data_IF_204897654963
#
_entry.id   IF_204897654963
#
_cell.length_a   1.000
_cell.length_b   1.000
_cell.length_c   1.000
_cell.angle_alpha   90.00
_cell.angle_beta   90.00
_cell.angle_gamma   90.00
#
_symmetry.space_group_name_H-M   'P 1'
#
loop_
_entity.id
_entity.type
_entity.pdbx_description
1 polymer ?
#
# COMPACT_ATOMS: atom_id res chain seq x y z
N UNK A 1 52.47 16.20 20.12
CA UNK A 1 50.87 17.23 20.12
C UNK A 1 49.98 16.07 19.54
N UNK A 2 49.44 15.95 20.27
CA UNK A 2 47.95 14.96 20.19
C UNK A 2 46.95 15.53 19.17
N UNK A 3 46.36 15.80 17.91
CA UNK A 3 45.62 16.29 17.28
C UNK A 3 44.65 15.80 18.41
N UNK A 4 43.15 16.27 18.33
CA UNK A 4 42.12 16.56 19.11
C UNK A 4 41.04 15.19 18.07
N UNK A 5 42.03 13.97 17.37
CA UNK A 5 40.97 13.29 17.11
C UNK A 5 40.54 11.99 18.18
N UNK A 6 39.29 11.45 18.06
CA UNK A 6 38.52 10.38 19.14
C UNK A 6 39.07 8.99 17.87
N UNK A 7 39.28 7.92 18.85
CA UNK A 7 39.94 6.84 18.45
C UNK A 7 38.83 6.34 18.08
N UNK A 8 38.83 6.21 16.30
CA UNK A 8 37.72 5.38 15.35
C UNK A 8 37.02 3.97 16.13
N UNK A 9 38.36 2.83 16.12
CA UNK A 9 37.46 1.89 17.06
C UNK A 9 37.19 2.16 18.49
N UNK A 10 37.62 2.82 19.44
CA UNK A 10 36.55 3.47 20.42
C UNK A 10 35.34 3.94 20.16
N UNK A 11 34.93 4.99 19.23
CA UNK A 11 34.18 5.08 18.76
C UNK A 11 32.87 4.47 18.22
N UNK A 12 33.45 3.57 17.41
CA UNK A 12 32.50 2.47 16.85
C UNK A 12 32.05 1.22 18.19
N UNK A 13 33.13 0.92 19.23
CA UNK A 13 33.08 0.04 20.44
C UNK A 13 31.88 0.72 21.09
N UNK A 14 32.29 2.04 21.32
CA UNK A 14 31.28 3.15 22.23
C UNK A 14 29.54 3.06 22.07
N UNK A 15 29.68 3.32 20.40
CA UNK A 15 28.77 3.38 19.65
C UNK A 15 27.43 1.82 19.58
N UNK A 16 28.21 1.03 19.62
CA UNK A 16 27.89 -0.69 19.69
C UNK A 16 27.25 -0.86 21.02
N UNK A 17 27.87 -0.34 21.77
CA UNK A 17 27.51 -0.85 23.13
C UNK A 17 26.85 -0.23 23.39
N UNK A 18 26.27 0.99 23.44
CA UNK A 18 25.35 1.94 23.65
C UNK A 18 23.93 1.45 22.63
N UNK A 19 24.12 1.32 21.74
CA UNK A 19 23.21 0.71 21.06
C UNK A 19 22.34 -0.97 21.41
N UNK A 20 23.79 -1.62 21.68
CA UNK A 20 23.24 -3.11 22.11
C UNK A 20 22.63 -2.78 23.55
N UNK A 21 23.04 -1.90 24.91
CA UNK A 21 22.09 -1.69 25.83
C UNK A 21 20.93 -0.70 25.31
N UNK A 22 20.82 0.01 24.80
CA UNK A 22 19.46 0.46 24.48
C UNK A 22 18.56 -0.49 23.51
N UNK A 23 19.17 -1.38 23.07
CA UNK A 23 17.91 -2.24 22.52
C UNK A 23 17.54 -3.35 23.71
N UNK A 24 18.46 -3.56 24.15
CA UNK A 24 18.65 -4.38 25.55
C UNK A 24 17.28 -3.67 26.89
N UNK A 25 17.32 -2.65 26.74
CA UNK A 25 16.46 -1.72 27.57
C UNK A 25 15.18 -1.88 26.51
N UNK A 26 15.16 -1.93 25.66
CA UNK A 26 13.92 -1.90 25.07
C UNK A 26 13.14 -2.81 24.57
N UNK A 27 14.14 -4.25 25.07
CA UNK A 27 12.99 -5.82 25.03
C UNK A 27 12.38 -5.69 26.19
N UNK A 28 12.25 -4.93 27.04
CA UNK A 28 11.38 -4.96 28.79
C UNK A 28 10.19 -3.83 28.01
N UNK A 29 10.02 -3.08 27.59
CA UNK A 29 9.09 -1.76 26.84
C UNK A 29 8.87 -1.70 25.57
N UNK A 30 7.52 -2.49 24.80
CA UNK A 30 7.31 -2.11 23.29
C UNK A 30 8.33 -2.90 22.83
N UNK A 31 8.52 -4.44 22.54
CA UNK A 31 8.80 -5.20 21.81
C UNK A 31 7.72 -5.28 20.19
N UNK A 32 8.13 -4.67 19.18
CA UNK A 32 7.39 -4.62 18.11
C UNK A 32 6.94 -5.82 17.51
N UNK A 33 5.46 -5.81 17.29
CA UNK A 33 5.02 -7.16 16.92
C UNK A 33 5.59 -8.19 15.83
N UNK A 34 6.03 -9.14 15.44
CA UNK A 34 6.54 -10.03 14.87
C UNK A 34 6.16 -9.81 13.03
N UNK A 35 7.51 -9.51 12.56
CA UNK A 35 7.34 -9.20 10.90
C UNK A 35 6.93 -10.67 10.06
N UNK A 36 6.07 -10.23 9.61
CA UNK A 36 5.67 -11.32 8.40
C UNK A 36 6.01 -11.55 7.13
N UNK A 37 6.43 -12.18 6.24
CA UNK A 37 6.60 -12.10 4.77
C UNK A 37 5.87 -11.23 4.34
N UNK A 38 6.12 -10.25 3.17
CA UNK A 38 5.54 -9.39 2.69
C UNK A 38 5.74 -9.51 1.00
N UNK A 39 5.16 -9.54 -0.09
CA UNK A 39 5.36 -9.41 -1.27
C UNK A 39 6.98 -8.90 -1.80
N UNK A 40 7.57 -9.45 -2.30
CA UNK A 40 8.74 -8.35 -3.29
C UNK A 40 8.44 -8.20 -4.64
N UNK A 41 8.42 -7.63 -5.09
CA UNK A 41 9.31 -7.19 -6.29
C UNK A 41 10.38 -7.63 -6.55
N UNK A 42 10.81 -8.18 -7.59
CA UNK A 42 12.11 -8.87 -8.65
C UNK A 42 12.91 -7.20 -8.55
N UNK A 43 13.76 -6.75 -7.61
CA UNK A 43 14.30 -5.35 -7.97
C UNK A 43 15.93 -5.91 -7.35
N UNK A 44 15.97 -7.00 -8.03
CA UNK A 44 17.50 -7.15 -8.09
C UNK A 44 18.11 -6.68 -8.96
N UNK A 45 19.56 -6.12 -8.77
CA UNK A 45 20.39 -5.53 -9.99
C UNK A 45 19.89 -4.26 -10.73
N UNK A 46 18.82 -3.62 -9.73
CA UNK A 46 18.17 -2.75 -10.41
C UNK A 46 17.13 -2.21 -11.67
N UNK A 47 16.34 -3.18 -12.00
CA UNK A 47 15.99 -3.68 -12.95
C UNK A 47 15.18 -2.28 -13.88
N UNK A 48 15.23 -1.95 -14.93
CA UNK A 48 14.18 -0.56 -16.01
C UNK A 48 12.69 -1.16 -15.51
N UNK A 49 12.63 -2.93 -15.85
CA UNK A 49 11.56 -3.15 -16.36
C UNK A 49 10.98 -4.58 -15.59
N UNK A 50 9.85 -4.50 -15.47
CA UNK A 50 9.92 -6.08 -14.89
C UNK A 50 8.77 -7.12 -15.64
N UNK A 51 9.09 -7.60 -16.39
CA UNK A 51 8.28 -8.65 -16.70
C UNK A 51 6.95 -9.35 -16.70
N UNK A 52 5.82 -9.22 -16.20
CA UNK A 52 4.65 -10.05 -15.88
C UNK A 52 4.08 -10.51 -16.59
N UNK A 53 4.49 -10.88 -17.76
CA UNK A 53 3.66 -11.85 -18.61
C UNK A 53 3.39 -11.65 -19.80
N UNK A 54 2.51 -10.94 -19.67
CA UNK A 54 1.64 -10.02 -20.59
C UNK A 54 1.91 -8.30 -21.18
N UNK A 55 3.14 -7.93 -20.10
CA UNK A 55 3.73 -6.51 -20.76
C UNK A 55 4.59 -6.60 -19.70
N UNK A 56 5.57 -5.63 -20.20
CA UNK A 56 6.65 -5.04 -19.28
C UNK A 56 5.89 -3.80 -18.61
N UNK A 57 6.78 -4.07 -16.98
CA UNK A 57 5.96 -2.60 -16.25
C UNK A 57 7.67 -2.16 -16.08
N UNK A 58 7.39 -0.70 -15.49
CA UNK A 58 8.56 0.25 -15.42
C UNK A 58 8.92 0.31 -14.10
N UNK A 59 10.14 0.44 -13.59
CA UNK A 59 10.49 0.65 -12.56
C UNK A 59 10.42 2.05 -12.35
N UNK A 60 10.37 2.93 -11.79
CA UNK A 60 10.22 4.16 -11.79
C UNK A 60 10.81 4.74 -10.34
N UNK A 61 10.19 4.38 -9.65
CA UNK A 61 11.15 4.66 -8.02
C UNK A 61 10.54 3.46 -7.15
N UNK A 62 12.02 3.50 -6.32
CA UNK A 62 12.34 2.41 -5.38
C UNK A 62 12.76 2.92 -4.22
N UNK A 63 11.56 2.77 -3.30
CA UNK A 63 12.22 3.09 -1.61
C UNK A 63 12.54 1.96 -1.06
N UNK A 64 13.39 1.84 -0.31
CA UNK A 64 13.99 0.12 0.24
C UNK A 64 13.19 0.31 1.94
N UNK A 65 13.32 1.97 2.53
CA UNK A 65 12.09 2.30 4.14
C UNK A 65 12.06 3.01 4.07
N UNK A 66 10.54 3.51 4.31
CA UNK A 66 9.27 1.56 4.45
C UNK A 66 9.59 1.64 2.97
N UNK A 67 9.52 0.43 2.37
CA UNK A 67 9.18 -0.32 0.53
C UNK A 67 8.21 0.56 0.25
N UNK A 68 8.12 1.37 -0.75
CA UNK A 68 7.62 2.09 -1.98
C UNK A 68 8.07 1.50 -3.16
N UNK A 69 7.66 1.65 -4.00
CA UNK A 69 7.87 1.44 -5.88
C UNK A 69 6.70 1.70 -6.18
N UNK A 70 7.16 2.87 -7.05
CA UNK A 70 6.49 3.60 -8.22
C UNK A 70 6.49 2.45 -9.38
N UNK A 71 5.11 2.39 -9.76
CA UNK A 71 5.45 1.75 -11.47
C UNK A 71 4.71 2.45 -12.15
N UNK A 72 5.13 2.38 -13.63
CA UNK A 72 4.64 2.55 -14.84
C UNK A 72 4.42 1.68 -15.48
N UNK A 73 3.56 2.02 -16.73
CA UNK A 73 2.95 0.84 -17.66
C UNK A 73 2.29 -0.18 -16.78
N UNK A 74 1.68 -0.42 -15.57
CA UNK A 74 0.74 -1.58 -14.78
C UNK A 74 -0.37 -1.61 -15.81
N UNK A 75 -1.05 -0.66 -16.08
CA UNK A 75 -2.01 -0.87 -17.03
C UNK A 75 -1.81 0.10 -17.97
N UNK A 76 -3.07 -0.62 -19.05
CA UNK A 76 -3.21 0.05 -20.44
C UNK A 76 -4.35 0.92 -19.96
N UNK A 77 -4.15 2.12 -21.14
CA UNK A 77 -5.11 2.86 -21.30
C UNK A 77 -6.95 1.98 -21.48
N UNK A 78 -6.90 1.31 -22.53
CA UNK A 78 -8.30 0.70 -22.37
C UNK A 78 -8.40 -0.18 -21.25
N UNK A 79 -8.14 -0.95 -20.46
CA UNK A 79 -7.99 -1.51 -19.47
C UNK A 79 -8.52 -0.36 -17.95
N UNK A 80 -8.01 0.97 -18.02
CA UNK A 80 -8.07 1.64 -17.09
C UNK A 80 -9.58 2.07 -17.43
N UNK A 81 -9.80 2.39 -18.57
CA UNK A 81 -11.40 2.96 -19.08
C UNK A 81 -12.06 1.90 -18.92
N UNK A 82 -11.74 0.30 -18.68
CA UNK A 82 -12.89 -0.83 -18.99
C UNK A 82 -13.19 -0.87 -17.52
N UNK A 83 -12.12 -1.09 -16.34
CA UNK A 83 -12.37 -1.07 -15.08
C UNK A 83 -13.36 0.61 -14.39
N UNK A 84 -13.40 1.39 -15.19
CA UNK A 84 -13.75 2.45 -14.97
C UNK A 84 -15.78 2.37 -15.09
N UNK A 85 -15.32 1.77 -16.77
CA UNK A 85 -16.98 1.31 -17.05
C UNK A 85 -17.74 0.59 -16.25
N UNK A 86 -17.31 -0.56 -16.25
CA UNK A 86 -17.66 -1.63 -14.76
C UNK A 86 -17.81 -1.50 -13.57
N UNK A 87 -16.74 -0.48 -12.96
CA UNK A 87 -17.27 -0.21 -11.91
C UNK A 87 -18.40 1.18 -11.48
N UNK A 88 -19.07 1.85 -12.48
CA UNK A 88 -19.51 3.16 -12.63
C UNK A 88 -20.82 2.71 -12.44
N UNK A 89 -21.07 1.95 -12.68
CA UNK A 89 -22.57 1.46 -12.47
C UNK A 89 -23.13 0.76 -10.88
N UNK A 90 -22.04 0.43 -10.43
CA UNK A 90 -21.88 -0.15 -8.51
C UNK A 90 -21.27 0.59 -7.51
N UNK A 91 -20.80 2.20 -8.03
CA UNK A 91 -20.58 3.02 -7.77
C UNK A 91 -21.32 3.60 -6.17
N UNK A 92 -21.16 2.97 -4.74
CA UNK A 92 -21.90 3.70 -3.95
C UNK A 92 -21.11 4.55 -3.03
N UNK A 93 -21.23 5.27 -2.25
CA UNK A 93 -20.86 5.96 -1.22
C UNK A 93 -19.81 5.18 -0.35
N UNK A 94 -18.28 5.26 -0.37
CA UNK A 94 -17.81 4.72 0.42
C UNK A 94 -17.72 4.24 1.75
N UNK A 95 -18.09 3.17 2.41
CA UNK A 95 -17.71 2.78 3.96
C UNK A 95 -16.72 2.45 4.25
N UNK A 96 -15.74 2.72 5.63
CA UNK A 96 -14.62 1.67 6.29
C UNK A 96 -15.28 0.87 6.63
N UNK A 97 -14.52 -0.31 7.02
CA UNK A 97 -14.96 -1.44 8.22
C UNK A 97 -14.96 -0.82 9.21
N UNK A 98 -16.44 -0.93 9.73
CA UNK A 98 -16.51 -0.70 11.49
C UNK A 98 -15.84 -1.85 12.13
N UNK A 99 -14.72 -0.70 12.65
CA UNK A 99 -13.55 -1.37 13.46
C UNK A 99 -14.09 -1.77 14.55
N UNK A 100 -15.42 -1.18 15.61
CA UNK A 100 -15.69 -1.58 16.29
C UNK A 100 -17.05 -3.07 16.65
N UNK A 101 -17.43 -3.38 15.18
CA UNK A 101 -18.30 -4.38 15.26
C UNK A 101 -17.97 -5.36 14.44
N UNK A 102 -17.30 -4.93 13.44
CA UNK A 102 -16.40 -5.82 12.38
C UNK A 102 -17.61 -5.53 10.82
N UNK A 103 -18.47 -4.44 10.99
CA UNK A 103 -19.09 -4.70 9.88
C UNK A 103 -18.79 -3.09 8.93
N UNK A 104 -19.69 -2.73 7.76
CA UNK A 104 -19.41 -1.34 7.64
C UNK A 104 -19.84 -0.05 8.15
N UNK A 105 -19.09 1.16 8.26
CA UNK A 105 -19.85 2.20 8.73
C UNK A 105 -19.36 3.32 7.71
N UNK A 106 -20.29 4.19 7.65
CA UNK A 106 -20.32 5.78 6.60
C UNK A 106 -18.86 6.22 7.73
N UNK A 107 -17.92 6.63 6.72
CA UNK A 107 -16.70 7.04 7.49
C UNK A 107 -16.52 8.89 7.11
N UNK A 108 -16.39 9.54 7.94
CA UNK A 108 -16.52 11.16 7.42
C UNK A 108 -14.95 11.50 6.79
N UNK A 109 -14.14 10.39 7.33
CA UNK A 109 -12.83 10.50 6.93
C UNK A 109 -12.17 9.78 5.37
N UNK A 110 -13.12 9.38 4.50
CA UNK A 110 -13.14 8.84 3.70
C UNK A 110 -14.19 9.54 2.48
N UNK A 111 -14.32 10.02 1.64
CA UNK A 111 -15.21 10.80 1.02
C UNK A 111 -15.23 10.65 -0.39
N UNK A 112 -14.83 9.71 -0.79
CA UNK A 112 -15.18 8.78 -2.04
C UNK A 112 -16.57 8.34 -2.18
N UNK A 113 -16.26 7.99 -3.32
CA UNK A 113 -17.80 6.70 -3.66
C UNK A 113 -16.67 5.27 -3.82
N UNK A 114 -16.97 4.25 -3.78
CA UNK A 114 -16.42 2.90 -4.18
C UNK A 114 -17.42 1.73 -4.12
N UNK A 115 -16.65 0.89 -5.00
CA UNK A 115 -17.71 -0.86 -5.29
C UNK A 115 -16.18 -1.50 -5.24
N UNK A 116 -16.66 -2.73 -5.21
CA UNK A 116 -15.62 -3.79 -5.02
C UNK A 116 -15.94 -5.12 -5.96
N UNK A 117 -15.20 -5.47 -7.33
CA UNK A 117 -15.09 -6.56 -7.75
C UNK A 117 -14.84 -7.97 -6.59
N UNK A 118 -15.20 -9.26 -6.58
CA UNK A 118 -15.02 -10.20 -6.45
C UNK A 118 -13.57 -10.36 -7.30
N UNK A 119 -12.75 -11.42 -6.06
CA UNK A 119 -11.65 -12.05 -6.70
C UNK A 119 -12.53 -12.90 -7.98
N UNK A 120 -10.94 -12.35 -9.23
CA UNK A 120 -11.59 -12.78 -10.52
C UNK A 120 -12.98 -13.05 -10.92
N UNK A 121 -13.82 -11.97 -10.76
CA UNK A 121 -15.29 -11.91 -10.82
C UNK A 121 -15.40 -11.63 -12.52
N UNK A 122 -15.07 -11.30 -13.35
CA UNK A 122 -14.47 -10.96 -15.00
C UNK A 122 -13.13 -10.75 -15.39
N UNK A 123 -13.02 -11.19 -16.70
CA UNK A 123 -11.80 -11.17 -17.21
C UNK A 123 -10.93 -10.50 -17.13
N UNK A 124 -10.74 -9.32 -16.94
CA UNK A 124 -10.31 -8.26 -16.78
C UNK A 124 -9.46 -8.27 -15.61
N UNK A 125 -10.31 -8.45 -14.38
CA UNK A 125 -9.71 -8.46 -13.21
C UNK A 125 -9.29 -9.53 -12.95
N UNK A 126 -9.68 -10.69 -13.73
CA UNK A 126 -8.67 -12.23 -13.59
C UNK A 126 -7.37 -11.71 -14.26
N UNK A 127 -7.46 -10.93 -15.02
CA UNK A 127 -5.54 -10.66 -15.41
C UNK A 127 -4.90 -9.70 -14.90
N UNK A 128 -5.53 -9.15 -14.58
CA UNK A 128 -4.88 -7.68 -13.55
C UNK A 128 -4.37 -8.58 -12.81
N UNK A 129 -5.13 -9.61 -11.79
CA UNK A 129 -4.61 -10.00 -10.75
C UNK A 129 -3.86 -10.62 -10.60
N UNK A 130 -3.56 -11.48 -11.80
CA UNK A 130 -2.65 -12.72 -12.23
C UNK A 130 -1.18 -11.64 -12.55
N UNK A 131 -1.33 -10.54 -13.54
CA UNK A 131 -0.29 -9.54 -13.25
C UNK A 131 0.24 -9.24 -12.16
N UNK A 132 -0.49 -8.58 -11.07
CA UNK A 132 0.20 -8.17 -9.76
C UNK A 132 0.73 -9.10 -9.04
N UNK A 133 -0.06 -10.48 -9.25
CA UNK A 133 0.89 -11.83 -8.17
C UNK A 133 2.03 -12.20 -9.30
N UNK A 134 2.46 -11.97 -10.00
CA UNK A 134 3.82 -11.53 -10.87
C UNK A 134 4.57 -10.81 -10.30
N UNK A 135 4.19 -9.55 -10.67
CA UNK A 135 4.24 -8.25 -10.36
C UNK A 135 5.35 -8.08 -8.61
N UNK A 136 4.58 -8.82 -8.25
CA UNK A 136 5.13 -8.67 -6.84
C UNK A 136 5.64 -9.82 -6.09
N UNK A 137 5.80 -11.15 -6.38
CA UNK A 137 5.89 -12.54 -6.36
C UNK A 137 5.18 -12.84 -5.22
N UNK A 138 3.91 -12.72 -5.23
CA UNK A 138 2.62 -13.25 -4.18
C UNK A 138 1.78 -13.98 -4.78
N UNK A 139 1.09 -14.95 -4.09
CA UNK A 139 -0.32 -15.95 -4.66
C UNK A 139 -1.26 -14.93 -4.74
N UNK A 140 -1.82 -15.26 -6.15
CA UNK A 140 -3.04 -14.63 -6.01
C UNK A 140 -4.48 -14.56 -5.50
N UNK A 141 -4.26 -16.13 -4.60
CA UNK A 141 -5.15 -16.22 -3.77
C UNK A 141 -4.84 -15.54 -2.15
N UNK A 142 -4.15 -14.94 -2.12
CA UNK A 142 -3.99 -14.09 -0.83
C UNK A 142 -3.97 -12.77 -1.33
N UNK A 143 -4.93 -12.45 -2.34
CA UNK A 143 -5.48 -11.01 -3.06
C UNK A 143 -6.99 -11.29 -2.40
N UNK A 144 -7.28 -9.97 -1.97
CA UNK A 144 -8.30 -9.42 -1.98
C UNK A 144 -8.85 -9.05 -3.27
N UNK A 145 -10.39 -8.60 -3.55
CA UNK A 145 -10.95 -8.08 -4.46
C UNK A 145 -10.41 -6.71 -5.15
N UNK A 146 -10.40 -6.64 -6.63
CA UNK A 146 -9.95 -5.34 -6.86
C UNK A 146 -11.30 -4.14 -6.19
N UNK A 147 -11.02 -3.37 -5.01
CA UNK A 147 -12.06 -1.90 -5.07
C UNK A 147 -11.59 -0.71 -5.94
N UNK A 148 -12.82 -0.32 -6.67
CA UNK A 148 -12.30 1.02 -7.61
C UNK A 148 -13.18 1.95 -6.93
N UNK A 149 -12.48 3.33 -6.61
CA UNK A 149 -12.70 4.23 -6.27
C UNK A 149 -12.57 5.47 -7.09
N UNK A 150 -13.96 6.67 -7.25
CA UNK A 150 -13.80 8.04 -7.36
C UNK A 150 -14.32 8.70 -6.65
N UNK A 151 -12.91 9.88 -6.50
CA UNK A 151 -12.91 11.12 -5.88
C UNK A 151 -13.08 12.25 -6.86
N UNK A 152 -14.75 13.03 -6.40
CA UNK A 152 -15.13 14.27 -6.56
C UNK A 152 -14.08 15.38 -6.28
N UNK A 153 -13.97 16.33 -6.90
CA UNK A 153 -13.62 17.68 -6.33
C UNK A 153 -13.88 17.93 -5.05
N UNK A 154 -12.86 18.71 -3.93
CA UNK A 154 -12.93 18.34 -2.26
C UNK A 154 -12.76 16.65 -1.71
N UNK A 155 -13.37 15.85 -2.28
CA UNK A 155 -13.00 14.53 -2.12
C UNK A 155 -11.38 14.19 -1.86
N UNK A 156 -11.19 13.58 -0.60
CA UNK A 156 -10.02 12.91 -0.15
C UNK A 156 -10.00 11.59 1.09
N UNK A 157 -9.17 10.94 1.38
CA UNK A 157 -9.18 10.28 1.92
C UNK A 157 -7.69 10.81 3.50
N UNK A 158 -8.48 10.89 4.47
CA UNK A 158 -7.21 10.84 5.74
C UNK A 158 -6.40 10.35 5.92
N UNK A 159 -4.95 10.44 6.15
CA UNK A 159 -3.65 9.43 6.39
C UNK A 159 -4.36 8.21 7.36
N UNK A 160 -3.92 7.09 6.55
CA UNK A 160 -4.32 5.75 7.50
C UNK A 160 -3.28 4.61 7.36
N UNK A 161 -3.39 3.59 7.88
CA UNK A 161 -2.71 2.44 8.15
C UNK A 161 -4.13 1.26 7.28
N UNK A 162 -3.23 0.64 6.08
CA UNK A 162 -4.08 -0.56 5.12
C UNK A 162 -4.18 -1.73 6.06
N UNK A 163 -3.34 -1.77 7.37
CA UNK A 163 -3.57 -3.39 7.83
C UNK A 163 -4.12 -2.84 9.32
N UNK A 164 -5.14 -3.93 9.65
CA UNK A 164 -5.70 -4.39 10.77
C UNK A 164 -5.34 -3.65 11.99
N UNK A 165 -6.14 -2.87 12.99
CA UNK A 165 -5.09 -2.46 14.11
C UNK A 165 -5.06 -3.68 15.15
N UNK A 166 -4.34 -4.51 16.03
CA UNK A 166 -4.25 -5.42 16.66
C UNK A 166 -4.80 -4.85 17.58
N UNK A 167 -4.83 -3.57 18.42
CA UNK A 167 -5.87 -3.56 19.38
C UNK A 167 -6.99 -3.06 18.94
N UNK A 168 -7.49 -3.23 18.04
CA UNK A 168 -9.31 -2.98 17.69
C UNK A 168 -9.83 -4.47 18.22
N UNK A 169 -11.42 -4.31 18.99
CA UNK A 169 -11.68 -5.47 19.33
C UNK A 169 -12.49 -6.25 17.56
N UNK A 170 -12.51 -5.51 16.91
CA UNK A 170 -12.84 -5.92 15.47
C UNK A 170 -11.99 -7.06 14.88
N UNK A 171 -10.57 -6.67 14.97
CA UNK A 171 -9.26 -6.99 14.07
C UNK A 171 -9.40 -8.78 14.68
N UNK A 172 -9.55 -9.43 15.58
CA UNK A 172 -9.45 -10.71 15.65
C UNK A 172 -10.72 -11.74 14.68
N UNK A 173 -12.13 -11.05 14.49
CA UNK A 173 -13.08 -11.42 13.31
C UNK A 173 -12.18 -11.27 11.76
N UNK A 174 -11.42 -9.97 11.52
CA UNK A 174 -11.37 -9.59 10.42
C UNK A 174 -10.06 -10.75 9.85
N UNK A 175 -9.37 -10.69 10.78
CA UNK A 175 -7.81 -11.68 10.68
C UNK A 175 -8.22 -13.79 10.30
N UNK A 176 -9.36 -13.41 10.44
CA UNK A 176 -10.15 -14.82 10.33
C UNK A 176 -9.75 -15.61 9.06
N UNK A 177 -10.17 -14.45 7.67
CA UNK A 177 -10.33 -14.16 6.28
C UNK A 177 -9.11 -13.82 5.93
N UNK A 178 -7.85 -14.45 5.91
CA UNK A 178 -6.72 -14.14 4.85
C UNK A 178 -5.24 -13.50 5.70
N UNK A 179 -5.82 -13.66 6.80
CA UNK A 179 -5.02 -12.94 7.79
C UNK A 179 -4.53 -11.53 8.14
N UNK A 180 -3.54 -11.05 8.26
CA UNK A 180 -3.20 -9.31 7.93
C UNK A 180 -3.45 -9.23 6.72
N UNK A 181 -3.59 -7.88 6.16
CA UNK A 181 -2.80 -7.19 4.92
C UNK A 181 -1.65 -7.27 5.07
N UNK A 182 -0.42 -7.28 4.40
CA UNK A 182 0.71 -7.20 4.41
C UNK A 182 1.38 -6.29 3.12
N UNK A 183 0.70 -5.77 1.73
CA UNK A 183 0.64 -5.01 1.23
C UNK A 183 -0.38 -4.22 0.56
N UNK A 184 -0.10 -3.40 -0.22
CA UNK A 184 -1.22 -2.64 -0.94
C UNK A 184 -0.37 -1.97 -2.67
N UNK A 185 -1.15 -1.69 -3.54
CA UNK A 185 -1.03 -1.86 -4.91
C UNK A 185 -2.26 -1.19 -5.46
N UNK A 186 -1.68 0.87 -5.05
CA UNK A 186 -2.88 1.65 -5.77
C UNK A 186 -2.45 1.64 -6.95
N UNK A 187 -3.39 1.86 -8.05
CA UNK A 187 -3.27 1.72 -9.56
C UNK A 187 -4.27 3.31 -9.59
N UNK A 188 -3.61 4.04 -10.51
CA UNK A 188 -4.57 5.17 -11.03
C UNK A 188 -5.05 4.78 -12.61
N UNK A 189 -6.30 5.32 -12.65
CA UNK A 189 -7.12 4.65 -13.77
C UNK A 189 -7.21 5.58 -14.78
N UNK A 190 -7.54 7.33 -14.10
CA UNK A 190 -6.84 8.43 -14.44
C UNK A 190 -6.03 9.39 -13.68
N UNK A 191 -6.06 11.25 -14.77
CA UNK A 191 -5.32 11.68 -13.66
C UNK A 191 -6.37 12.89 -13.73
N UNK A 192 -6.35 13.57 -12.30
CA UNK A 192 -7.47 14.44 -12.02
C UNK A 192 -6.59 15.81 -12.36
N UNK A 193 -7.24 17.05 -13.06
CA UNK A 193 -6.41 18.27 -13.53
C UNK A 193 -5.87 18.72 -12.41
N UNK A 194 -6.30 18.64 -11.00
CA UNK A 194 -5.21 19.05 -10.22
C UNK A 194 -5.16 18.49 -8.60
N UNK A 195 -4.56 18.21 -7.98
CA UNK A 195 -4.62 17.70 -6.91
C UNK A 195 -4.64 16.34 -6.72
N UNK A 196 -5.02 15.53 -5.98
CA UNK A 196 -5.67 13.78 -5.92
C UNK A 196 -3.96 13.39 -5.30
N UNK A 197 -2.92 13.26 -5.24
CA UNK A 197 -1.87 12.87 -4.56
C UNK A 197 -2.15 11.56 -3.69
N UNK A 198 -0.91 10.63 -4.01
CA UNK A 198 -1.06 9.52 -2.71
C UNK A 198 0.06 10.31 -1.69
N UNK A 199 -0.02 10.25 -0.44
CA UNK A 199 1.05 11.02 0.32
C UNK A 199 0.94 9.77 1.53
N UNK A 200 2.80 10.11 1.50
CA UNK A 200 2.99 9.20 2.67
C UNK A 200 3.90 10.33 4.08
N UNK A 201 2.81 10.61 5.04
CA UNK A 201 3.43 12.16 5.67
C UNK A 201 4.57 11.23 6.47
N UNK A 202 5.15 10.14 6.72
CA UNK A 202 6.42 9.94 7.74
C UNK A 202 7.35 9.84 6.98
N UNK A 203 7.44 10.01 5.48
CA UNK A 203 8.66 9.93 4.77
C UNK A 203 8.62 11.66 3.79
N UNK A 204 7.55 12.26 3.85
CA UNK A 204 7.56 13.19 2.97
C UNK A 204 7.25 13.01 1.36
N UNK A 205 6.82 11.63 1.08
CA UNK A 205 6.96 11.66 -0.38
C UNK A 205 5.36 11.76 -0.82
N UNK A 206 5.16 11.92 -1.63
CA UNK A 206 3.40 12.21 -2.36
C UNK A 206 3.39 11.68 -3.37
N UNK A 207 3.00 10.63 -4.23
CA UNK A 207 2.66 10.43 -5.69
C UNK A 207 2.04 10.66 -6.56
N UNK A 208 2.17 11.36 -7.72
CA UNK A 208 1.19 12.51 -8.39
C UNK A 208 0.23 10.86 -9.02
N UNK A 209 -0.92 11.01 -9.04
CA UNK A 209 -1.54 9.88 -10.12
C UNK A 209 -1.29 10.34 -11.55
N UNK A 210 -0.86 9.31 -12.17
CA UNK A 210 -0.73 8.97 -13.79
C UNK A 210 -1.10 7.84 -14.14
N UNK A 211 -2.25 8.14 -15.21
CA UNK A 211 -2.93 7.13 -15.77
C UNK A 211 -2.30 6.04 -16.05
N UNK A 212 -2.65 4.25 -15.65
CA UNK A 212 -1.83 3.08 -15.96
C UNK A 212 -0.54 3.17 -15.02
N UNK A 213 -0.31 4.00 -14.38
CA UNK A 213 0.52 3.97 -13.42
C UNK A 213 0.44 3.15 -11.95
N UNK A 214 1.18 2.72 -10.95
CA UNK A 214 0.95 2.41 -9.85
C UNK A 214 1.77 2.58 -8.28
N UNK A 215 1.09 2.78 -7.42
CA UNK A 215 2.35 2.90 -6.39
C UNK A 215 1.96 1.48 -5.10
N UNK A 216 2.51 0.41 -4.83
CA UNK A 216 3.04 -0.34 -4.11
C UNK A 216 3.79 0.02 -2.77
N UNK A 217 3.09 -0.56 -1.87
CA UNK A 217 4.07 -0.63 -0.72
C UNK A 217 3.42 -2.07 0.26
N UNK A 218 4.58 -2.24 0.97
CA UNK A 218 4.29 -2.86 2.27
C UNK A 218 4.56 -2.79 3.46
N UNK A 219 4.03 -3.84 4.28
CA UNK A 219 4.27 -3.40 5.91
C UNK A 219 4.60 -4.98 6.54
N UNK A 220 5.50 -4.94 6.59
CA UNK A 220 5.75 -6.76 7.59
C UNK A 220 5.33 -6.62 9.17
N UNK A 221 4.20 -5.85 9.62
CA UNK A 221 4.19 -5.59 10.80
C UNK A 221 2.88 -4.56 10.70
N UNK A 222 1.87 -4.47 11.85
CA UNK A 222 0.67 -3.86 11.97
C UNK A 222 0.85 -2.99 12.70
N UNK A 223 1.72 -2.02 12.65
CA UNK A 223 2.56 -1.26 13.45
C UNK A 223 2.89 -0.14 12.65
N UNK A 224 3.34 1.43 13.51
CA UNK A 224 3.48 2.66 12.73
C UNK A 224 4.75 2.76 12.44
N UNK A 225 5.69 1.76 13.00
CA UNK A 225 7.66 1.84 12.73
C UNK A 225 7.60 1.55 11.23
N UNK A 226 6.19 0.61 10.25
CA UNK A 226 6.51 0.64 9.04
C UNK A 226 6.52 1.50 8.69
N UNK A 227 6.28 2.91 8.51
CA UNK A 227 6.30 4.26 8.04
C UNK A 227 5.08 4.39 6.95
N UNK A 228 4.24 3.30 6.80
CA UNK A 228 3.10 3.34 5.64
C UNK A 228 2.12 3.95 5.85
N UNK A 229 2.26 5.22 6.57
CA UNK A 229 1.04 6.14 7.11
C UNK A 229 0.78 6.63 5.39
N UNK A 230 -0.67 6.65 4.57
CA UNK A 230 -0.94 7.17 3.90
C UNK A 230 -2.19 7.69 3.52
N UNK A 231 -2.32 8.13 2.64
CA UNK A 231 -3.89 8.81 2.04
C UNK A 231 -3.81 9.72 0.90
N UNK A 232 -4.79 10.42 0.52
CA UNK A 232 -5.43 10.82 -1.26
C UNK A 232 -6.01 11.94 -0.66
N UNK A 233 -4.62 13.17 -1.07
CA UNK A 233 -4.93 14.29 -0.93
C UNK A 233 -6.04 14.81 -1.80
N UNK A 234 -6.43 15.83 -0.95
CA UNK A 234 -7.91 16.44 -1.81
C UNK A 234 -7.91 16.53 -3.53
N UNK A 235 -8.70 15.78 -3.80
CA UNK A 235 -8.38 16.70 -5.26
C UNK A 235 -9.27 18.09 -5.63
N UNK A 236 -8.42 18.73 -6.42
CA UNK A 236 -8.71 19.99 -6.33
C UNK A 236 -9.24 20.34 -7.77
N UNK A 237 -9.12 20.36 -8.95
CA UNK A 237 -10.21 19.88 -10.46
C UNK A 237 -10.26 18.52 -11.36
N UNK A 238 -10.82 18.35 -12.04
CA UNK A 238 -11.23 17.48 -12.32
C UNK A 238 -11.75 16.19 -11.37
N UNK A 239 -11.84 14.68 -11.63
CA UNK A 239 -11.98 13.79 -11.24
C UNK A 239 -10.58 12.51 -10.71
N UNK A 240 -10.66 11.86 -9.47
CA UNK A 240 -9.78 10.98 -9.85
C UNK A 240 -10.14 9.59 -9.61
N UNK A 241 -9.91 8.80 -10.21
CA UNK A 241 -9.77 7.10 -10.21
C UNK A 241 -8.90 6.23 -9.91
N UNK A 242 -8.96 5.40 -9.06
CA UNK A 242 -8.29 4.42 -8.39
C UNK A 242 -8.63 3.14 -8.73
N UNK A 243 -8.11 2.20 -8.63
CA UNK A 243 -7.93 0.86 -8.37
C UNK A 243 -7.20 0.18 -7.23
N UNK A 244 -7.77 -0.19 -6.33
CA UNK A 244 -6.53 -0.75 -4.86
C UNK A 244 -6.78 -2.25 -5.10
N UNK A 245 -5.78 -2.86 -4.61
CA UNK A 245 -5.54 -4.04 -4.81
C UNK A 245 -4.91 -4.46 -3.04
N UNK A 246 -5.75 -5.20 -1.97
CA UNK A 246 -4.82 -5.56 -0.85
C UNK A 246 -4.46 -6.90 -0.58
N UNK A 247 -3.46 -7.17 -0.34
CA UNK A 247 -3.00 -8.44 -0.48
C UNK A 247 -2.77 -9.12 1.56
N UNK A 248 -2.84 -10.17 1.47
CA UNK A 248 -3.10 -10.95 2.59
C UNK A 248 -2.02 -11.77 2.73
N UNK A 249 -1.61 -12.16 3.97
CA UNK A 249 -0.45 -13.23 4.73
C UNK A 249 -0.82 -14.11 4.57
N UNK A 250 -2.20 -14.52 4.29
CA UNK A 250 -2.95 -16.12 3.75
C UNK A 250 -3.30 -16.14 2.58
N UNK A 251 -3.78 -17.13 2.18
CA UNK A 251 -5.34 -17.18 1.25
C UNK A 251 -6.55 -16.53 1.79
N UNK A 252 -6.95 -15.70 0.94
CA UNK A 252 -8.37 -14.62 1.18
C UNK A 252 -9.83 -15.87 0.74
N UNK A 253 -10.11 -16.44 1.48
CA UNK A 253 -11.61 -17.67 1.03
C UNK A 253 -12.53 -16.81 1.98
#
# INVERSE_FOLDING_TARGET
MKASGWDEDVAIQAMESTLRDHVDSLKGADALPPAVPVPQPRLGESPLYLDVGDRQVHVITALANPRVVVFGNLLSDDECDELIALARPRLARSLTVAVRSGGEELNADRTSDGMFFGRAENELARRIEARIARLVDWPVQNGEGLQVLRYRPGAEYKPHYDYFDPGEPGTPTILKRGGQRVATIIMYLNEPERGGGTTFPDIGMEVAPKRGHGVFFSYARAHPSTRTLHGGAPVKAGEKWIATKWLREREFA
#
